data_IF_168011128670
#
_entry.id   IF_168011128670
#
_cell.length_a   1.000
_cell.length_b   1.000
_cell.length_c   1.000
_cell.angle_alpha   90.00
_cell.angle_beta   90.00
_cell.angle_gamma   90.00
#
_symmetry.space_group_name_H-M   'P 1'
#
loop_
_entity.id
_entity.type
_entity.pdbx_description
1 polymer ?
#
# COMPACT_ATOMS: atom_id res chain seq x y z
N UNK A 1 47.95 -20.18 23.70
CA UNK A 1 46.58 -20.41 23.17
C UNK A 1 47.34 -19.22 21.93
N UNK A 2 46.95 -19.71 20.80
CA UNK A 2 47.00 -18.91 19.79
C UNK A 2 47.10 -17.60 19.60
N UNK A 3 47.27 -16.84 19.03
CA UNK A 3 47.17 -15.23 18.12
C UNK A 3 46.87 -15.44 17.01
N UNK A 4 45.93 -15.14 16.32
CA UNK A 4 45.31 -14.83 15.17
C UNK A 4 45.98 -13.59 14.42
N UNK A 5 46.74 -13.70 13.68
CA UNK A 5 47.60 -12.62 12.46
C UNK A 5 46.60 -12.61 11.67
N UNK A 6 45.56 -11.58 11.30
CA UNK A 6 45.30 -10.93 10.20
C UNK A 6 46.04 -10.67 9.31
N UNK A 7 46.32 -11.03 7.76
CA UNK A 7 47.19 -10.58 7.32
C UNK A 7 46.12 -9.50 5.91
N UNK A 8 46.29 -8.43 6.36
CA UNK A 8 45.59 -7.41 4.98
C UNK A 8 46.99 -7.52 3.65
N UNK A 9 45.73 -7.79 2.43
CA UNK A 9 45.89 -7.94 1.06
C UNK A 9 46.00 -6.65 0.35
N UNK A 10 46.47 -5.74 -0.09
CA UNK A 10 46.51 -4.44 -0.94
C UNK A 10 47.16 -4.78 -2.28
N UNK A 11 46.49 -4.99 -3.20
CA UNK A 11 46.93 -5.14 -4.66
C UNK A 11 45.19 -5.01 -5.44
N UNK A 12 45.38 -4.18 -6.57
CA UNK A 12 46.04 -2.89 -7.29
C UNK A 12 45.19 -2.29 -8.00
N UNK A 13 45.30 -0.77 -8.20
CA UNK A 13 44.10 -0.24 -9.45
C UNK A 13 44.98 -0.65 -10.60
N UNK A 14 44.50 -0.37 -11.86
CA UNK A 14 45.02 -0.17 -12.68
C UNK A 14 43.90 0.58 -14.37
N UNK A 15 43.81 1.73 -14.43
CA UNK A 15 43.22 2.30 -15.33
C UNK A 15 43.49 1.99 -16.92
N UNK A 16 41.98 1.68 -17.53
CA UNK A 16 42.50 1.44 -18.85
C UNK A 16 41.22 2.56 -19.51
N UNK A 17 42.04 2.68 -20.56
CA UNK A 17 42.31 4.40 -21.48
C UNK A 17 40.82 4.48 -22.23
N UNK A 18 39.94 5.44 -22.37
CA UNK A 18 39.50 5.86 -23.74
C UNK A 18 39.29 5.21 -24.67
N UNK A 19 38.27 4.51 -25.55
CA UNK A 19 37.73 4.35 -26.51
C UNK A 19 36.57 4.82 -27.08
N UNK A 20 36.47 6.48 -27.67
CA UNK A 20 35.69 6.84 -28.73
C UNK A 20 35.54 5.98 -29.85
N UNK A 21 34.55 4.77 -30.09
CA UNK A 21 34.42 4.84 -31.76
C UNK A 21 32.75 4.69 -31.61
N UNK A 22 32.18 5.68 -32.07
CA UNK A 22 30.93 5.95 -32.53
C UNK A 22 31.22 5.36 -34.33
N UNK A 23 30.19 4.66 -34.34
CA UNK A 23 29.47 4.37 -35.85
C UNK A 23 28.43 5.48 -36.51
N UNK A 24 29.13 5.56 -37.62
CA UNK A 24 28.69 6.67 -38.69
C UNK A 24 27.30 6.45 -38.68
N UNK A 25 26.01 7.19 -38.56
CA UNK A 25 25.29 7.16 -39.09
C UNK A 25 25.13 8.25 -40.56
N UNK A 26 24.77 7.49 -41.66
CA UNK A 26 24.75 8.08 -42.90
C UNK A 26 23.20 9.02 -43.01
N UNK A 27 22.87 10.28 -43.37
CA UNK A 27 21.83 10.80 -43.17
C UNK A 27 21.13 10.59 -44.89
N UNK A 28 19.92 10.72 -44.98
CA UNK A 28 18.74 11.25 -45.90
C UNK A 28 17.48 10.64 -45.64
N UNK A 29 16.61 10.91 -45.52
CA UNK A 29 16.19 12.39 -46.31
C UNK A 29 14.64 12.69 -45.67
N UNK A 30 13.81 13.85 -45.88
CA UNK A 30 13.03 14.30 -44.51
C UNK A 30 11.67 13.79 -44.56
N UNK A 31 10.72 14.08 -43.62
CA UNK A 31 9.71 14.37 -43.50
C UNK A 31 9.28 15.63 -43.42
N UNK A 32 7.84 16.31 -43.68
CA UNK A 32 7.86 17.25 -43.07
C UNK A 32 7.12 17.92 -41.47
N UNK A 33 7.33 19.28 -41.74
CA UNK A 33 7.23 20.23 -40.68
C UNK A 33 5.62 20.72 -40.93
N UNK A 34 4.82 20.17 -40.64
CA UNK A 34 2.95 20.50 -40.54
C UNK A 34 3.18 21.19 -38.73
N UNK A 35 3.08 22.50 -38.53
CA UNK A 35 2.69 22.73 -37.21
C UNK A 35 0.92 23.19 -36.84
N UNK A 36 0.84 22.38 -35.83
CA UNK A 36 -0.31 22.28 -35.24
C UNK A 36 -0.28 22.99 -33.45
N UNK A 37 -0.32 23.68 -33.35
CA UNK A 37 -0.86 24.28 -32.41
C UNK A 37 -1.18 23.38 -31.26
N UNK A 38 -0.77 23.26 -30.04
CA UNK A 38 -0.80 23.26 -28.90
C UNK A 38 -2.00 24.11 -28.09
N UNK A 39 -3.29 23.38 -28.30
CA UNK A 39 -4.34 23.52 -27.57
C UNK A 39 -4.71 22.80 -26.49
N UNK A 40 -4.26 23.89 -25.60
CA UNK A 40 -4.94 23.27 -23.73
C UNK A 40 -6.36 23.12 -24.04
N UNK A 41 -6.74 21.84 -24.09
CA UNK A 41 -7.99 21.51 -23.33
C UNK A 41 -7.67 20.46 -23.23
N UNK A 42 -7.47 20.03 -21.94
CA UNK A 42 -7.63 18.98 -20.82
C UNK A 42 -8.88 19.02 -20.48
N UNK A 43 -10.02 18.51 -21.50
CA UNK A 43 -11.45 17.83 -21.06
C UNK A 43 -11.24 16.61 -19.95
N UNK A 44 -12.20 16.67 -18.61
CA UNK A 44 -12.19 15.81 -18.15
C UNK A 44 -13.35 15.13 -18.75
N UNK A 45 -12.67 14.22 -19.75
CA UNK A 45 -14.02 13.39 -20.04
C UNK A 45 -14.45 12.65 -18.88
N UNK A 46 -15.65 12.79 -18.44
CA UNK A 46 -16.23 11.82 -17.31
C UNK A 46 -16.02 10.53 -18.35
N UNK A 47 -15.86 9.57 -17.32
CA UNK A 47 -15.63 8.24 -18.36
C UNK A 47 -17.19 7.55 -18.03
N UNK A 48 -17.74 7.88 -18.99
CA UNK A 48 -19.24 7.19 -19.19
C UNK A 48 -19.15 6.88 -20.58
N UNK A 49 -18.48 5.87 -20.79
CA UNK A 49 -18.61 5.22 -22.35
C UNK A 49 -18.77 4.14 -22.06
N UNK A 50 -20.77 4.17 -22.46
CA UNK A 50 -21.39 2.46 -22.26
C UNK A 50 -21.42 1.96 -23.46
N UNK A 51 -19.62 1.31 -23.39
CA UNK A 51 -20.09 0.09 -24.21
C UNK A 51 -21.02 -1.15 -22.98
N UNK A 52 -21.70 -1.52 -24.07
CA UNK A 52 -22.81 -2.67 -23.17
C UNK A 52 -22.42 -3.30 -22.28
N UNK A 53 -22.88 -2.85 -20.99
CA UNK A 53 -21.85 -3.93 -19.92
C UNK A 53 -22.60 -4.29 -19.83
N UNK A 54 -22.26 -5.95 -20.03
CA UNK A 54 -22.37 -7.03 -18.59
C UNK A 54 -22.66 -6.48 -17.49
N UNK A 55 -23.86 -6.59 -16.79
CA UNK A 55 -23.97 -5.95 -15.01
C UNK A 55 -23.02 -6.16 -14.47
N UNK A 56 -22.36 -5.37 -14.11
CA UNK A 56 -20.95 -5.59 -13.19
C UNK A 56 -21.31 -6.68 -12.08
N UNK A 57 -20.85 -7.26 -12.09
CA UNK A 57 -21.01 -8.49 -10.93
C UNK A 57 -21.39 -7.94 -9.37
N UNK A 58 -20.62 -7.17 -9.25
CA UNK A 58 -20.35 -6.27 -8.43
C UNK A 58 -21.32 -4.85 -8.46
N UNK A 59 -21.59 -4.16 -7.27
CA UNK A 59 -22.17 -3.13 -7.02
C UNK A 59 -21.43 -1.55 -7.36
N UNK A 60 -21.97 -0.72 -7.61
CA UNK A 60 -20.95 0.47 -8.24
C UNK A 60 -21.08 1.25 -7.10
N UNK A 61 -21.79 0.81 -5.90
CA UNK A 61 -21.66 2.09 -4.44
C UNK A 61 -22.02 0.85 -3.29
N UNK A 62 -21.59 1.14 -2.45
CA UNK A 62 -21.26 0.44 -1.34
C UNK A 62 -21.65 1.62 0.07
N UNK A 63 -22.82 1.52 1.04
CA UNK A 63 -22.60 2.65 2.25
C UNK A 63 -22.05 1.72 3.20
N UNK A 64 -21.39 2.05 3.55
CA UNK A 64 -20.02 1.61 4.50
C UNK A 64 -20.61 1.84 5.83
N UNK A 65 -20.87 0.69 6.84
CA UNK A 65 -20.78 0.99 8.62
C UNK A 65 -19.30 1.58 9.04
N UNK A 66 -18.67 1.11 8.46
CA UNK A 66 -17.38 2.01 9.17
C UNK A 66 -17.05 3.06 9.63
N UNK A 67 -16.59 3.71 10.93
CA UNK A 67 -16.73 5.07 10.98
C UNK A 67 -15.52 5.70 10.45
N UNK A 68 -15.57 6.75 9.85
CA UNK A 68 -14.21 7.23 8.84
C UNK A 68 -13.60 6.48 8.40
N UNK A 69 -14.28 5.55 7.28
CA UNK A 69 -13.69 4.99 6.27
C UNK A 69 -12.25 4.90 6.05
N UNK A 70 -11.03 4.21 6.49
CA UNK A 70 -9.26 4.49 5.82
C UNK A 70 -9.43 3.02 5.69
N UNK A 71 -8.36 3.22 3.97
CA UNK A 71 -7.73 1.99 3.03
C UNK A 71 -8.77 1.24 3.02
N UNK A 72 -8.37 -0.09 2.25
CA UNK A 72 -9.38 -1.17 1.95
C UNK A 72 -8.45 -1.93 0.92
N UNK A 73 -8.98 -3.27 0.82
CA UNK A 73 -8.12 -4.40 -0.19
C UNK A 73 -9.49 -5.41 -0.74
N UNK A 74 -9.08 -5.78 -1.59
CA UNK A 74 -10.02 -6.90 -2.26
C UNK A 74 -9.81 -8.40 -2.32
N UNK A 75 -9.91 -9.39 -1.53
CA UNK A 75 -9.77 -10.96 -1.82
C UNK A 75 -11.13 -10.92 -3.03
N UNK A 76 -10.13 -11.84 -4.23
CA UNK A 76 -10.59 -12.21 -4.91
C UNK A 76 -11.45 -13.66 -4.77
N UNK A 77 -10.77 -14.23 -3.88
CA UNK A 77 -11.03 -16.11 -3.46
C UNK A 77 -12.61 -15.81 -2.99
N UNK A 78 -12.72 -14.73 -1.95
CA UNK A 78 -14.02 -14.58 -1.37
C UNK A 78 -15.02 -13.27 -2.08
N UNK A 79 -14.73 -13.21 -3.06
CA UNK A 79 -15.45 -12.02 -3.35
C UNK A 79 -15.88 -10.81 -2.60
N UNK A 80 -14.87 -10.29 -1.52
CA UNK A 80 -14.57 -9.37 -0.06
C UNK A 80 -14.07 -8.28 -0.39
N UNK A 81 -14.74 -7.19 -0.37
CA UNK A 81 -13.10 -6.00 0.16
C UNK A 81 -13.59 -5.98 1.81
N UNK A 82 -12.30 -5.38 2.38
CA UNK A 82 -11.77 -5.44 3.39
C UNK A 82 -12.01 -3.65 3.47
N UNK A 83 -12.65 -3.05 4.40
CA UNK A 83 -12.36 -1.55 4.56
C UNK A 83 -11.78 -1.68 6.26
N UNK A 84 -10.80 -0.30 6.90
CA UNK A 84 -10.51 -0.23 8.10
C UNK A 84 -11.37 1.04 8.73
N UNK A 85 -11.45 1.65 9.66
CA UNK A 85 -12.02 2.34 10.60
C UNK A 85 -11.39 3.20 11.48
N UNK A 86 -11.26 4.46 11.15
CA UNK A 86 -10.86 5.20 12.15
C UNK A 86 -11.58 5.53 13.50
N UNK A 87 -12.31 5.59 13.44
CA UNK A 87 -13.54 5.53 14.68
C UNK A 87 -13.31 5.01 15.54
N UNK A 88 -12.84 3.33 15.66
CA UNK A 88 -12.90 2.36 16.52
C UNK A 88 -12.52 1.15 16.41
N UNK A 89 -11.28 1.53 15.00
CA UNK A 89 -9.81 0.17 15.12
C UNK A 89 -10.67 -0.91 14.38
N UNK A 90 -11.76 -1.30 14.27
CA UNK A 90 -12.29 -1.94 13.45
C UNK A 90 -12.16 -2.29 11.74
N UNK A 91 -12.16 -3.80 11.43
CA UNK A 91 -12.11 -4.25 10.67
C UNK A 91 -13.51 -4.59 9.48
N UNK A 92 -14.33 -4.08 8.94
CA UNK A 92 -15.54 -4.70 7.97
C UNK A 92 -14.88 -5.60 6.57
N UNK A 93 -16.08 -6.41 6.40
CA UNK A 93 -15.72 -7.06 5.42
C UNK A 93 -17.28 -7.30 4.61
N UNK A 94 -17.08 -6.72 3.46
CA UNK A 94 -18.34 -6.06 2.49
C UNK A 94 -18.36 -7.22 1.32
N UNK A 95 -19.57 -8.07 1.21
CA UNK A 95 -19.84 -8.42 -0.12
C UNK A 95 -19.65 -7.95 -1.27
N UNK A 96 -18.70 -8.31 -2.47
CA UNK A 96 -18.90 -7.40 -3.82
C UNK A 96 -19.73 -7.50 -4.21
N UNK A 97 -21.13 -8.28 -4.00
CA UNK A 97 -22.14 -8.41 -5.31
C UNK A 97 -23.21 -7.67 -4.45
N UNK A 98 -23.65 -8.11 -3.29
CA UNK A 98 -24.46 -7.83 -2.30
C UNK A 98 -24.46 -6.53 -1.36
N UNK A 99 -23.50 -6.06 -0.80
CA UNK A 99 -23.01 -5.21 -0.11
C UNK A 99 -23.24 -5.45 1.45
N UNK A 100 -23.62 -6.54 1.53
CA UNK A 100 -23.69 -7.16 2.98
C UNK A 100 -22.32 -7.16 3.68
N UNK A 101 -22.45 -6.58 5.01
CA UNK A 101 -21.62 -6.01 5.60
C UNK A 101 -21.23 -6.92 7.17
N UNK A 102 -20.06 -7.40 7.06
CA UNK A 102 -19.86 -7.97 8.94
C UNK A 102 -18.29 -7.17 9.54
N UNK A 103 -18.45 -6.81 10.25
CA UNK A 103 -17.18 -6.88 11.73
C UNK A 103 -16.15 -8.05 11.53
N UNK A 104 -15.49 -7.86 10.92
CA UNK A 104 -14.60 -9.45 11.02
C UNK A 104 -13.65 -9.33 12.49
N UNK A 105 -13.16 -7.72 12.66
CA UNK A 105 -12.17 -7.94 13.91
C UNK A 105 -12.90 -6.29 14.15
N UNK A 106 -12.10 -6.59 16.07
CA UNK A 106 -12.84 -5.60 16.67
C UNK A 106 -11.87 -5.52 17.65
N UNK A 107 -10.94 -4.41 17.54
CA UNK A 107 -9.78 -4.05 18.83
C UNK A 107 -10.77 -3.77 19.96
N UNK A 108 -10.22 -4.92 21.42
CA UNK A 108 -10.53 -4.75 22.69
C UNK A 108 -9.49 -4.30 23.30
N UNK A 109 -8.70 -3.97 22.93
CA UNK A 109 -7.59 -3.59 24.16
C UNK A 109 -7.28 -1.90 24.27
N UNK A 110 -7.37 -1.37 25.69
CA UNK A 110 -7.56 -0.07 25.65
C UNK A 110 -6.97 0.54 24.90
N UNK A 111 -7.08 2.02 24.43
CA UNK A 111 -6.62 3.05 23.24
C UNK A 111 -7.32 3.55 22.11
N UNK A 112 -7.15 4.54 21.43
CA UNK A 112 -7.66 4.65 20.94
C UNK A 112 -7.54 4.41 19.00
N UNK A 113 -7.63 3.13 18.95
CA UNK A 113 -7.52 2.61 17.71
C UNK A 113 -7.59 3.02 16.25
N UNK A 114 -7.12 2.86 15.50
CA UNK A 114 -7.30 2.95 13.91
C UNK A 114 -6.76 2.06 13.01
N UNK A 115 -7.56 1.27 12.26
CA UNK A 115 -7.16 0.61 11.15
C UNK A 115 -6.66 1.61 9.68
N UNK A 116 -5.99 1.33 8.88
CA UNK A 116 -5.53 2.31 7.93
C UNK A 116 -5.64 1.22 6.12
N UNK A 117 -4.19 1.15 6.21
CA UNK A 117 -3.94 0.29 5.20
C UNK A 117 -3.85 -0.80 5.59
N UNK A 118 -4.16 -1.88 4.75
CA UNK A 118 -4.17 -3.54 4.72
C UNK A 118 -3.77 -4.05 3.33
N UNK A 119 -3.56 -5.14 3.57
CA UNK A 119 -3.85 -5.96 2.17
C UNK A 119 -3.89 -7.68 2.36
N UNK A 120 -4.21 -8.63 1.10
CA UNK A 120 -4.47 -10.03 1.65
C UNK A 120 -3.80 -10.66 0.93
N UNK A 121 -2.83 -11.48 2.20
CA UNK A 121 -1.81 -12.86 2.01
C UNK A 121 -2.58 -13.59 1.79
N UNK A 122 -2.57 -13.73 0.27
CA UNK A 122 -3.36 -14.72 -0.15
C UNK A 122 -3.02 -16.06 0.08
N UNK A 123 -1.89 -16.58 -0.46
CA UNK A 123 -1.01 -17.42 0.14
C UNK A 123 -0.50 -18.25 1.19
N UNK A 124 -1.09 -16.95 2.46
CA UNK A 124 -1.16 -17.59 3.74
C UNK A 124 -2.52 -17.44 4.16
N UNK A 125 -3.27 -16.98 3.73
CA UNK A 125 -4.91 -16.70 3.70
C UNK A 125 -5.17 -15.97 5.14
N UNK A 126 -3.90 -14.77 5.16
CA UNK A 126 -4.24 -13.61 5.70
C UNK A 126 -4.91 -12.13 5.62
N UNK A 127 -4.96 -11.68 6.60
CA UNK A 127 -5.36 -9.86 6.09
C UNK A 127 -4.05 -9.21 7.04
N UNK A 128 -3.63 -8.75 6.34
CA UNK A 128 -2.39 -7.51 7.26
C UNK A 128 -3.05 -6.37 7.39
N UNK A 129 -3.06 -6.00 8.57
CA UNK A 129 -3.86 -4.59 8.47
C UNK A 129 -2.56 -3.70 9.11
N UNK A 130 -2.10 -2.61 8.81
CA UNK A 130 -1.78 -1.59 9.64
C UNK A 130 -2.30 -0.64 10.51
N UNK A 131 -2.36 -0.85 11.72
CA UNK A 131 -2.93 0.05 13.02
C UNK A 131 -2.20 1.07 13.69
N UNK A 132 -2.77 1.85 13.98
CA UNK A 132 -2.29 3.00 14.70
C UNK A 132 -2.76 2.82 16.30
N UNK A 133 -2.56 3.03 17.24
CA UNK A 133 -3.07 4.00 18.58
C UNK A 133 -2.72 5.12 18.42
N UNK A 134 -3.67 6.08 18.74
CA UNK A 134 -3.47 7.31 18.82
C UNK A 134 -3.81 8.00 20.24
N UNK A 135 -2.47 8.65 20.75
CA UNK A 135 -1.64 8.68 22.16
C UNK A 135 -1.82 10.35 21.98
N UNK A 136 -2.09 11.14 20.91
CA UNK A 136 -1.96 12.41 21.31
C UNK A 136 -3.26 12.95 22.37
N UNK A 137 -2.33 13.79 23.31
CA UNK A 137 -3.29 14.96 24.29
C UNK A 137 -3.47 15.99 23.58
N UNK A 138 -4.79 16.32 23.75
CA UNK A 138 -5.03 17.99 23.48
C UNK A 138 -3.90 18.94 23.53
N UNK A 139 -2.77 18.93 22.19
CA UNK A 139 -2.45 20.37 22.48
C UNK A 139 -1.18 19.86 21.56
N UNK A 140 -0.38 18.72 21.78
CA UNK A 140 0.99 18.69 21.44
C UNK A 140 0.78 18.43 20.06
N UNK A 141 1.94 19.23 19.47
CA UNK A 141 2.34 19.00 18.10
C UNK A 141 2.56 18.42 17.28
N UNK A 142 3.55 17.20 17.65
CA UNK A 142 4.06 16.04 17.37
C UNK A 142 3.46 14.69 17.98
N UNK A 143 2.64 14.12 17.80
CA UNK A 143 1.80 13.30 18.48
C UNK A 143 2.51 11.55 18.27
N UNK A 144 2.78 10.82 19.63
CA UNK A 144 3.44 9.80 19.17
C UNK A 144 2.00 8.76 18.93
N UNK A 145 2.15 8.98 17.79
CA UNK A 145 1.44 7.56 17.21
C UNK A 145 2.17 6.46 17.43
N UNK A 146 1.32 5.08 17.88
CA UNK A 146 2.22 4.04 17.96
C UNK A 146 1.79 2.86 17.07
N UNK A 147 2.60 3.05 15.27
CA UNK A 147 2.10 2.25 14.53
C UNK A 147 2.45 0.35 14.55
N UNK A 148 1.47 -0.78 14.27
CA UNK A 148 1.54 -1.62 14.12
C UNK A 148 0.77 -2.40 13.52
N UNK A 149 1.40 -3.66 12.50
CA UNK A 149 1.21 -4.18 11.74
C UNK A 149 0.31 -5.83 12.52
N UNK A 150 -0.59 -5.69 11.98
CA UNK A 150 -1.47 -7.00 12.70
C UNK A 150 -1.76 -8.15 11.41
N UNK A 151 -1.38 -9.32 11.67
CA UNK A 151 -1.87 -10.31 10.89
C UNK A 151 -3.31 -11.12 11.52
N UNK A 152 -4.24 -11.05 10.87
CA UNK A 152 -5.54 -11.63 10.97
C UNK A 152 -6.18 -12.87 10.30
N UNK A 153 -6.37 -13.77 10.82
CA UNK A 153 -6.95 -14.86 9.87
C UNK A 153 -7.48 -14.62 9.06
N UNK A 154 -8.06 -15.01 7.76
CA UNK A 154 -8.80 -14.30 6.93
C UNK A 154 -10.52 -14.91 6.90
N UNK A 155 -10.12 -16.09 7.45
CA UNK A 155 -11.76 -16.95 7.80
C UNK A 155 -12.08 -15.81 8.94
N UNK A 156 -11.66 -16.36 10.01
CA UNK A 156 -12.21 -16.09 11.45
C UNK A 156 -12.05 -14.74 11.97
N UNK A 157 -11.41 -13.61 11.32
CA UNK A 157 -10.73 -12.63 11.92
C UNK A 157 -10.35 -12.62 13.15
N UNK A 158 -9.67 -13.77 13.73
CA UNK A 158 -9.01 -13.93 14.44
C UNK A 158 -7.40 -13.45 14.50
N UNK A 159 -6.75 -12.60 15.58
CA UNK A 159 -5.42 -11.71 15.08
C UNK A 159 -4.58 -12.92 15.69
N UNK A 160 -4.09 -13.17 15.00
CA UNK A 160 -2.98 -14.16 14.57
C UNK A 160 -1.33 -13.40 15.23
N UNK A 161 -0.93 -12.63 14.61
CA UNK A 161 -0.02 -11.43 15.15
C UNK A 161 0.32 -10.20 15.68
N UNK A 162 1.21 -9.65 15.83
CA UNK A 162 0.34 -8.12 16.27
C UNK A 162 2.63 -8.16 15.81
N UNK A 163 3.06 -6.79 15.29
CA UNK A 163 3.99 -6.19 14.71
C UNK A 163 4.21 -4.98 15.08
N UNK A 164 5.65 -4.84 16.51
CA UNK A 164 5.39 -2.85 16.21
C UNK A 164 6.15 -2.35 15.26
N UNK A 165 5.76 -1.32 14.98
CA UNK A 165 6.66 -0.82 13.91
C UNK A 165 7.74 -0.02 14.02
N UNK A 166 7.84 0.20 15.47
CA UNK A 166 8.84 1.05 16.26
C UNK A 166 9.89 -0.24 16.58
N UNK A 167 10.34 -1.39 16.14
CA UNK A 167 10.79 -2.26 16.32
C UNK A 167 11.86 -2.00 15.47
N UNK A 168 11.59 -1.95 13.75
CA UNK A 168 12.03 -1.48 13.23
C UNK A 168 12.80 -0.13 12.90
N UNK A 169 12.09 0.85 13.37
CA UNK A 169 12.22 2.31 13.12
C UNK A 169 11.48 2.99 14.41
N UNK A 170 12.27 3.72 15.13
CA UNK A 170 11.72 4.15 16.54
C UNK A 170 10.39 5.25 16.17
N UNK A 171 10.19 5.40 14.92
CA UNK A 171 8.71 6.51 14.29
C UNK A 171 8.18 6.41 13.41
N UNK A 172 8.11 5.12 13.16
CA UNK A 172 7.64 4.20 12.43
C UNK A 172 6.00 4.41 12.16
N UNK A 173 5.24 4.89 11.49
CA UNK A 173 3.95 4.33 11.58
C UNK A 173 2.85 3.98 10.18
N UNK A 174 1.78 3.86 10.04
CA UNK A 174 1.52 3.52 9.05
C UNK A 174 1.56 3.91 7.96
N UNK A 175 1.94 5.14 7.60
CA UNK A 175 2.40 5.82 6.61
C UNK A 175 3.43 5.38 5.99
N UNK A 176 4.63 4.83 7.08
CA UNK A 176 6.14 4.43 6.19
C UNK A 176 5.41 2.71 5.73
N UNK A 177 4.65 1.65 6.01
CA UNK A 177 4.42 0.63 5.37
C UNK A 177 4.34 0.53 3.97
N UNK A 178 4.90 -0.22 3.11
CA UNK A 178 4.11 -1.35 2.07
C UNK A 178 4.33 -2.38 2.07
N UNK A 179 3.52 -3.03 1.74
CA UNK A 179 3.53 -4.80 1.35
C UNK A 179 3.52 -4.46 0.03
N UNK A 180 4.32 -5.78 -0.53
CA UNK A 180 5.15 -5.79 -1.79
C UNK A 180 4.48 -7.34 -2.30
#
# INVERSE_FOLDING_TARGET
MSALRWVASPLLLLPLALGCDAAPLEPDAGLPADAETLSDAHTLTDAGSADAASPSAYRARYDLDAVHPEGGTFDVASERFFVGSLGDGSVHAIDARTGEQAVVFRETEPGTWWTLGMDVDEARHRLVVCAMDDRREIGDVDPPYEGWVWELDLTTGERLARHRLGDAFDTATCTDVTVA
#
